data_IF_510700116374
#
_entry.id   IF_510700116374
#
_cell.length_a   1.000
_cell.length_b   1.000
_cell.length_c   1.000
_cell.angle_alpha   90.00
_cell.angle_beta   90.00
_cell.angle_gamma   90.00
#
_symmetry.space_group_name_H-M   'P 1'
#
loop_
_entity.id
_entity.type
_entity.pdbx_description
1 polymer ?
#
# COMPACT_ATOMS: atom_id res chain seq x y z
N UNK A 1 -32.56 -5.89 12.03
CA UNK A 1 -31.42 -6.75 11.67
C UNK A 1 -31.35 -5.27 10.85
N UNK A 2 -30.02 -4.59 11.53
CA UNK A 2 -29.80 -3.54 10.58
C UNK A 2 -28.44 -4.02 9.79
N UNK A 3 -29.19 -3.76 7.97
CA UNK A 3 -28.48 -4.95 7.33
C UNK A 3 -27.09 -3.31 6.60
N UNK A 4 -26.19 -3.80 7.31
CA UNK A 4 -25.00 -2.61 6.89
C UNK A 4 -25.04 -2.64 5.82
N UNK A 5 -25.36 -1.32 4.67
CA UNK A 5 -25.17 -1.66 2.96
C UNK A 5 -23.66 -1.37 3.08
N UNK A 6 -23.34 -2.30 2.53
CA UNK A 6 -21.13 -2.24 2.09
C UNK A 6 -21.44 -1.68 1.23
N UNK A 7 -20.54 -0.35 1.22
CA UNK A 7 -20.63 0.54 0.23
C UNK A 7 -19.68 -0.13 -0.71
N UNK A 8 -18.49 -0.69 -0.84
CA UNK A 8 -17.89 -1.82 -1.46
C UNK A 8 -18.42 -3.30 -1.91
N UNK A 9 -18.13 -3.47 -3.16
CA UNK A 9 -18.76 -5.32 -3.48
C UNK A 9 -17.26 -5.66 -4.25
N UNK A 10 -17.43 -7.65 -3.72
CA UNK A 10 -16.41 -8.02 -4.63
C UNK A 10 -16.17 -7.99 -6.56
N UNK A 11 -17.03 -7.01 -7.13
CA UNK A 11 -16.88 -6.64 -8.36
C UNK A 11 -16.41 -5.27 -8.38
N UNK A 12 -16.82 -4.65 -7.67
CA UNK A 12 -16.79 -3.54 -7.55
C UNK A 12 -14.95 -3.51 -7.56
N UNK A 13 -14.48 -4.21 -5.83
CA UNK A 13 -12.70 -4.32 -5.87
C UNK A 13 -11.92 -4.73 -7.01
N UNK A 14 -12.90 -5.80 -7.64
CA UNK A 14 -12.20 -6.45 -8.79
C UNK A 14 -11.83 -6.06 -9.88
N UNK A 15 -12.75 -5.45 -10.41
CA UNK A 15 -12.97 -4.16 -11.81
C UNK A 15 -11.74 -3.01 -11.41
N UNK A 16 -11.63 -2.66 -10.47
CA UNK A 16 -10.90 -1.96 -10.15
C UNK A 16 -9.36 -2.21 -10.42
N UNK A 17 -8.94 -3.23 -9.43
CA UNK A 17 -8.04 -4.31 -9.84
C UNK A 17 -7.39 -4.48 -10.66
N UNK A 18 -8.73 -5.07 -11.60
CA UNK A 18 -7.86 -5.44 -13.19
C UNK A 18 -7.69 -4.43 -14.01
N UNK A 19 -8.52 -3.37 -13.63
CA UNK A 19 -8.34 -2.02 -14.30
C UNK A 19 -6.81 -1.82 -14.03
N UNK A 20 -6.22 -1.81 -13.37
CA UNK A 20 -4.86 -1.09 -12.50
C UNK A 20 -3.70 -2.48 -13.09
N UNK A 21 -4.01 -3.58 -12.85
CA UNK A 21 -3.04 -4.17 -12.53
C UNK A 21 -2.65 -5.54 -13.61
N UNK A 22 -4.11 -5.97 -14.54
CA UNK A 22 -4.28 -6.42 -15.39
C UNK A 22 -3.02 -7.07 -16.51
N UNK A 23 -2.60 -5.52 -16.86
CA UNK A 23 -1.28 -6.27 -17.59
C UNK A 23 -0.31 -6.66 -16.87
N UNK A 24 0.12 -7.03 -15.83
CA UNK A 24 1.31 -6.77 -14.95
C UNK A 24 1.17 -8.12 -13.97
N UNK A 25 0.12 -8.44 -13.72
CA UNK A 25 -0.72 -9.68 -12.90
C UNK A 25 -1.18 -10.57 -12.90
N UNK A 26 -0.95 -12.22 -13.39
CA UNK A 26 -1.72 -12.96 -13.72
C UNK A 26 -3.13 -12.97 -12.88
N UNK A 27 -3.93 -13.83 -13.45
CA UNK A 27 -5.58 -13.26 -13.18
C UNK A 27 -6.08 -14.02 -11.65
N UNK A 28 -5.53 -15.04 -11.29
CA UNK A 28 -5.76 -15.43 -10.06
C UNK A 28 -4.74 -14.86 -8.76
N UNK A 29 -3.72 -13.83 -9.34
CA UNK A 29 -3.11 -12.81 -8.11
C UNK A 29 -4.27 -11.77 -8.05
N UNK A 30 -4.52 -11.11 -9.36
CA UNK A 30 -5.99 -9.94 -9.23
C UNK A 30 -6.93 -9.98 -7.88
N UNK A 31 -7.12 -11.61 -8.34
CA UNK A 31 -8.76 -12.13 -7.81
C UNK A 31 -8.37 -12.48 -5.87
N UNK A 32 -7.08 -12.58 -5.67
CA UNK A 32 -6.57 -13.27 -4.42
C UNK A 32 -6.45 -11.64 -3.96
N UNK A 33 -5.89 -10.60 -4.64
CA UNK A 33 -5.87 -9.50 -3.99
C UNK A 33 -6.98 -8.67 -3.56
N UNK A 34 -8.07 -9.24 -4.67
CA UNK A 34 -9.23 -8.26 -4.95
C UNK A 34 -10.16 -9.10 -3.43
N UNK A 35 -10.10 -10.34 -3.38
CA UNK A 35 -10.68 -11.00 -2.01
C UNK A 35 -10.16 -10.24 -0.43
N UNK A 36 -9.00 -10.65 -0.65
CA UNK A 36 -8.33 -9.61 0.65
C UNK A 36 -8.56 -8.36 0.85
N UNK A 37 -8.53 -7.32 -0.32
CA UNK A 37 -9.27 -6.53 -0.24
C UNK A 37 -10.53 -6.02 0.06
N UNK A 38 -11.50 -7.07 -0.13
CA UNK A 38 -12.76 -7.27 0.28
C UNK A 38 -12.93 -7.83 1.85
N UNK A 39 -12.21 -8.36 2.19
CA UNK A 39 -11.95 -8.71 3.83
C UNK A 39 -11.63 -7.72 4.40
N UNK A 40 -10.64 -7.14 4.41
CA UNK A 40 -10.06 -5.84 4.83
C UNK A 40 -11.26 -4.82 5.07
N UNK A 41 -11.30 -4.47 4.11
CA UNK A 41 -12.98 -3.32 3.70
C UNK A 41 -14.11 -3.82 5.15
N UNK A 42 -14.52 -5.16 5.13
CA UNK A 42 -15.58 -5.72 5.62
C UNK A 42 -14.80 -5.98 7.75
N UNK A 43 -13.54 -6.38 7.52
CA UNK A 43 -12.94 -6.47 9.03
C UNK A 43 -12.58 -5.53 10.07
N UNK A 44 -12.43 -4.35 9.18
CA UNK A 44 -12.50 -3.13 10.08
C UNK A 44 -10.90 -2.96 10.56
N UNK A 45 -10.08 -4.37 10.80
CA UNK A 45 -8.85 -4.72 11.30
C UNK A 45 -7.90 -5.45 10.28
N UNK A 46 -6.56 -5.11 10.71
CA UNK A 46 -5.68 -5.71 9.88
C UNK A 46 -5.07 -7.22 9.94
N UNK A 47 -5.55 -7.82 11.06
CA UNK A 47 -5.34 -9.15 11.51
C UNK A 47 -5.49 -10.18 10.34
N UNK A 48 -4.38 -11.33 9.51
CA UNK A 48 -4.79 -11.83 8.73
C UNK A 48 -6.17 -12.93 9.28
N UNK A 49 -6.38 -13.13 10.32
CA UNK A 49 -7.42 -14.02 10.40
C UNK A 49 -9.04 -13.20 10.77
N UNK A 50 -8.68 -12.01 11.00
CA UNK A 50 -10.13 -10.97 10.75
C UNK A 50 -10.51 -10.38 9.22
N UNK A 51 -9.52 -10.54 8.86
CA UNK A 51 -9.60 -10.49 7.07
C UNK A 51 -9.79 -11.81 6.72
N UNK A 52 -9.49 -12.81 6.73
CA UNK A 52 -9.78 -13.95 6.39
C UNK A 52 -11.09 -14.52 7.11
N UNK A 53 -11.62 -14.58 7.75
CA UNK A 53 -13.23 -14.56 8.77
C UNK A 53 -14.21 -13.49 8.08
N UNK A 54 -13.93 -12.02 7.98
CA UNK A 54 -14.67 -11.01 6.98
C UNK A 54 -14.42 -11.70 5.77
N UNK A 55 -13.89 -11.57 4.85
CA UNK A 55 -14.32 -12.53 3.59
C UNK A 55 -14.95 -13.51 3.14
N UNK A 56 -14.52 -14.38 4.36
CA UNK A 56 -15.88 -15.64 4.06
C UNK A 56 -16.71 -15.66 4.35
N UNK A 57 -17.40 -14.51 5.62
CA UNK A 57 -18.42 -14.21 5.50
C UNK A 57 -19.27 -13.13 4.43
N UNK A 58 -18.61 -12.30 3.83
CA UNK A 58 -18.93 -11.65 2.51
C UNK A 58 -18.98 -12.42 1.30
N UNK A 59 -18.75 -13.47 1.33
CA UNK A 59 -18.58 -15.07 0.05
C UNK A 59 -19.62 -15.74 0.70
N UNK A 60 -20.18 -16.06 1.87
CA UNK A 60 -20.99 -16.88 2.49
C UNK A 60 -19.80 -18.34 2.04
N UNK A 61 -18.92 -18.07 2.38
CA UNK A 61 -17.44 -19.51 3.03
C UNK A 61 -17.49 -19.73 4.20
N UNK A 62 -16.63 -21.01 3.99
CA UNK A 62 -15.69 -21.37 5.39
C UNK A 62 -14.97 -20.19 6.14
N UNK A 63 -14.52 -19.87 7.02
CA UNK A 63 -13.60 -19.22 7.92
C UNK A 63 -12.25 -19.48 7.38
N UNK A 64 -12.01 -20.88 8.25
CA UNK A 64 -10.99 -21.71 7.80
C UNK A 64 -10.16 -21.47 6.02
N UNK A 65 -11.30 -21.42 5.21
CA UNK A 65 -10.78 -21.02 3.78
C UNK A 65 -10.32 -20.01 3.69
N UNK A 66 -11.27 -18.84 3.91
CA UNK A 66 -10.87 -17.30 4.51
C UNK A 66 -9.53 -17.15 4.66
N UNK A 67 -9.10 -17.52 5.74
CA UNK A 67 -8.29 -17.17 7.07
C UNK A 67 -6.89 -17.95 5.99
N UNK A 68 -7.16 -19.13 5.16
CA UNK A 68 -6.27 -19.89 4.50
C UNK A 68 -5.71 -18.93 2.91
N UNK A 69 -6.57 -18.23 2.76
CA UNK A 69 -6.49 -17.41 1.66
C UNK A 69 -5.70 -16.07 1.55
N UNK A 70 -5.72 -15.46 2.40
CA UNK A 70 -5.05 -14.51 2.97
C UNK A 70 -3.56 -14.60 3.44
N UNK A 71 -3.81 -15.57 4.06
CA UNK A 71 -2.09 -15.92 4.71
C UNK A 71 -0.81 -16.19 3.55
N UNK A 72 -2.00 -17.24 2.85
CA UNK A 72 -0.99 -17.60 1.43
C UNK A 72 -1.09 -16.42 0.69
N UNK A 73 -1.83 -15.37 0.50
CA UNK A 73 -1.49 -14.47 -0.49
C UNK A 73 -0.02 -13.58 0.33
N UNK A 74 -0.59 -13.09 1.65
CA UNK A 74 0.96 -12.11 2.08
C UNK A 74 2.28 -13.17 2.19
N UNK A 75 2.04 -14.16 1.93
CA UNK A 75 3.64 -15.21 1.67
C UNK A 75 3.93 -15.33 0.36
N UNK A 76 2.94 -14.90 -0.71
CA UNK A 76 3.18 -14.69 -1.88
C UNK A 76 4.24 -13.99 -2.79
N UNK A 77 5.26 -14.38 -2.79
CA UNK A 77 6.49 -13.99 -3.70
C UNK A 77 6.25 -13.02 -4.82
N UNK A 78 5.15 -14.06 -5.67
CA UNK A 78 4.78 -12.86 -6.79
C UNK A 78 4.17 -11.86 -6.70
N UNK A 79 3.88 -11.86 -5.57
CA UNK A 79 2.90 -10.07 -5.24
C UNK A 79 3.98 -9.50 -4.70
N UNK A 80 4.72 -8.79 -5.80
CA UNK A 80 6.15 -8.08 -5.13
C UNK A 80 5.09 -6.46 -5.46
N UNK A 81 4.70 -6.05 -4.06
CA UNK A 81 4.24 -4.61 -3.80
C UNK A 81 4.96 -3.69 -3.96
N UNK A 82 6.67 -3.63 -3.93
CA UNK A 82 7.37 -2.33 -4.51
C UNK A 82 7.54 -2.26 -6.22
N UNK A 83 7.14 -3.45 -6.80
CA UNK A 83 7.06 -3.43 -8.57
C UNK A 83 5.55 -2.75 -8.72
N UNK A 84 4.72 -3.18 -7.85
CA UNK A 84 2.96 -2.42 -8.31
C UNK A 84 3.13 -1.07 -8.00
N UNK A 85 4.59 -0.30 -7.32
CA UNK A 85 4.52 0.87 -7.72
C UNK A 85 4.12 1.40 -8.64
N UNK A 86 4.47 0.98 -10.10
CA UNK A 86 4.76 1.78 -11.17
C UNK A 86 3.35 1.49 -12.03
N UNK A 87 2.69 1.06 -11.48
CA UNK A 87 0.91 0.82 -11.85
C UNK A 87 -0.05 1.72 -11.06
N UNK A 88 0.94 2.31 -9.55
CA UNK A 88 -0.14 2.44 -8.52
C UNK A 88 0.15 3.86 -8.40
N UNK A 89 1.10 4.32 -8.37
CA UNK A 89 1.89 6.00 -8.29
C UNK A 89 1.31 6.67 -9.80
N UNK A 90 1.01 6.24 -11.12
CA UNK A 90 0.51 6.75 -12.09
C UNK A 90 -1.00 6.93 -11.92
N UNK A 91 -1.65 6.03 -11.86
CA UNK A 91 -2.85 5.81 -10.81
C UNK A 91 -3.25 7.02 -10.00
N UNK A 92 -2.56 6.67 -8.75
CA UNK A 92 -3.01 7.87 -7.86
C UNK A 92 -3.01 9.52 -8.52
N UNK A 93 -1.65 10.04 -8.78
CA UNK A 93 -1.60 10.89 -9.68
C UNK A 93 -2.22 11.30 -10.50
N UNK A 94 -2.78 10.38 -11.09
CA UNK A 94 -3.49 10.74 -12.57
C UNK A 94 -3.48 11.93 -13.67
N UNK A 95 -3.97 12.73 -13.77
CA UNK A 95 -3.69 14.23 -14.91
C UNK A 95 -3.10 15.24 -14.52
N UNK A 96 -2.49 15.03 -12.83
CA UNK A 96 -1.71 16.51 -12.25
C UNK A 96 -0.60 16.43 -13.21
N UNK A 97 -0.08 17.87 -13.49
CA UNK A 97 1.60 18.01 -13.57
C UNK A 97 2.67 18.44 -12.35
N UNK A 98 1.61 18.57 -11.24
CA UNK A 98 2.29 19.16 -10.66
C UNK A 98 2.41 18.22 -8.81
N UNK A 99 2.92 17.92 -8.26
CA UNK A 99 2.55 17.11 -7.13
C UNK A 99 3.36 17.57 -5.73
N UNK A 100 2.46 17.53 -4.79
CA UNK A 100 3.33 17.87 -3.39
C UNK A 100 3.56 16.38 -2.50
N UNK A 101 4.15 15.71 -2.41
CA UNK A 101 4.68 14.73 -1.50
C UNK A 101 5.51 14.91 -0.17
N UNK A 102 4.56 14.75 0.69
CA UNK A 102 4.98 14.13 2.20
C UNK A 102 6.09 13.02 2.51
N UNK A 103 7.24 13.20 2.66
CA UNK A 103 7.73 12.15 3.43
C UNK A 103 8.28 11.87 4.90
N UNK A 104 7.99 11.25 5.65
CA UNK A 104 7.38 10.82 7.00
C UNK A 104 8.32 9.47 7.21
N UNK A 105 9.06 9.60 8.65
CA UNK A 105 8.83 8.03 9.56
C UNK A 105 8.14 7.97 10.24
N UNK A 106 7.49 6.55 10.02
CA UNK A 106 6.78 6.67 11.54
C UNK A 106 7.29 5.06 12.29
N UNK A 107 7.51 5.33 13.60
CA UNK A 107 7.99 4.35 14.49
C UNK A 107 7.01 3.71 15.11
N UNK A 108 7.03 2.13 14.95
CA UNK A 108 6.11 1.09 15.77
C UNK A 108 7.18 0.53 16.75
N UNK A 109 7.68 1.22 17.89
CA UNK A 109 8.66 0.38 19.27
C UNK A 109 8.38 -0.67 19.43
N UNK A 110 6.88 -1.03 19.64
CA UNK A 110 6.64 -2.57 20.12
C UNK A 110 6.92 -3.64 19.39
N UNK A 111 7.51 -3.49 17.86
CA UNK A 111 7.57 -4.16 16.87
C UNK A 111 9.13 -4.58 16.49
N UNK A 112 9.72 -3.11 16.70
CA UNK A 112 11.51 -2.79 16.37
C UNK A 112 11.06 -2.51 15.03
N UNK A 113 10.29 -1.72 14.87
CA UNK A 113 9.90 -1.52 12.61
C UNK A 113 9.94 0.43 13.07
N UNK A 114 10.29 0.97 12.01
CA UNK A 114 9.52 1.64 11.40
C UNK A 114 9.45 1.79 9.58
N UNK A 115 8.86 2.92 9.96
CA UNK A 115 7.80 2.61 8.26
C UNK A 115 8.82 4.20 7.48
N UNK A 116 9.03 4.23 6.72
CA UNK A 116 9.28 5.33 5.92
C UNK A 116 8.16 5.40 4.41
N UNK A 117 7.17 6.34 4.66
CA UNK A 117 5.86 6.52 3.77
C UNK A 117 6.17 8.17 2.81
N UNK A 118 6.14 7.93 1.21
CA UNK A 118 6.02 9.17 0.17
C UNK A 118 4.45 8.95 0.52
N UNK A 119 4.21 9.84 0.47
CA UNK A 119 2.17 9.71 0.42
C UNK A 119 1.90 11.71 -0.39
N UNK A 120 1.15 11.77 -1.13
CA UNK A 120 0.71 12.54 -2.04
C UNK A 120 0.04 13.43 -0.65
N UNK A 121 -0.05 14.53 -0.52
CA UNK A 121 -0.60 16.02 -0.54
C UNK A 121 -2.26 16.29 -1.33
N UNK A 122 -3.18 15.98 -0.67
CA UNK A 122 -4.44 16.35 -1.49
C UNK A 122 -5.17 17.86 -0.81
N UNK A 123 -5.63 18.61 -1.59
CA UNK A 123 -6.03 19.99 -1.46
C UNK A 123 -7.73 19.49 -0.22
N UNK A 124 -7.38 18.20 -0.06
CA UNK A 124 -8.61 17.84 1.31
C UNK A 124 -8.48 17.46 2.07
N UNK A 125 -7.33 17.61 2.50
CA UNK A 125 -6.63 17.20 3.84
C UNK A 125 -6.66 16.06 3.69
N UNK A 126 -6.40 15.29 3.23
CA UNK A 126 -6.25 13.72 3.24
C UNK A 126 -4.78 13.78 2.72
N UNK A 127 -3.70 12.97 3.00
CA UNK A 127 -2.63 12.28 2.49
C UNK A 127 -2.98 10.61 1.73
N UNK A 128 -2.45 10.23 0.51
CA UNK A 128 -2.58 9.00 0.00
C UNK A 128 -1.29 8.80 -0.12
N UNK A 129 -1.02 7.53 0.54
CA UNK A 129 0.39 7.01 0.53
C UNK A 129 0.64 6.66 -1.16
N UNK A 130 1.64 6.73 -1.58
CA UNK A 130 2.37 6.53 -3.00
C UNK A 130 3.57 5.15 -3.22
N UNK A 131 4.42 5.11 -1.83
CA UNK A 131 5.37 4.36 -1.54
C UNK A 131 5.71 4.29 -0.02
N UNK A 132 6.07 3.60 0.30
CA UNK A 132 6.75 2.98 1.82
C UNK A 132 7.52 2.00 1.91
N UNK A 133 8.66 1.70 2.65
CA UNK A 133 9.24 0.75 3.51
C UNK A 133 9.40 0.62 4.56
N UNK A 134 9.11 -0.89 5.18
CA UNK A 134 9.06 -0.97 6.27
C UNK A 134 10.34 -1.44 6.94
N UNK A 135 11.48 -1.28 7.82
CA UNK A 135 12.48 -1.72 8.27
C UNK A 135 12.68 -2.03 10.15
N UNK A 136 13.08 -2.55 10.36
CA UNK A 136 13.60 -3.00 11.44
C UNK A 136 14.75 -2.20 11.72
N UNK A 137 13.96 -1.43 13.03
CA UNK A 137 14.87 0.18 13.30
C UNK A 137 16.22 -0.04 14.28
N UNK A 138 16.32 -1.02 14.85
CA UNK A 138 17.43 -1.70 15.60
C UNK A 138 18.69 -1.96 14.10
N UNK A 139 18.30 -2.50 13.06
CA UNK A 139 19.12 -2.47 11.97
C UNK A 139 19.67 -1.25 11.52
N UNK A 140 18.78 0.04 11.48
CA UNK A 140 18.80 0.95 10.52
C UNK A 140 20.04 2.10 11.04
N UNK A 141 20.10 1.99 12.41
CA UNK A 141 21.20 2.87 12.51
C UNK A 141 22.56 3.49 12.01
N UNK A 142 22.17 4.28 11.27
CA UNK A 142 23.57 4.62 10.85
C UNK A 142 23.35 4.70 9.20
N UNK A 143 21.74 4.09 8.34
CA UNK A 143 20.95 3.88 6.79
C UNK A 143 20.18 4.29 6.73
N UNK A 144 19.74 5.48 7.57
CA UNK A 144 18.63 6.18 7.80
C UNK A 144 18.64 6.64 6.27
N UNK A 145 19.39 7.62 5.44
CA UNK A 145 19.66 8.42 4.36
C UNK A 145 19.45 7.68 2.85
N UNK A 146 20.38 6.12 3.61
CA UNK A 146 20.23 5.33 2.11
C UNK A 146 18.57 4.68 2.22
N UNK A 147 17.79 4.59 3.33
CA UNK A 147 16.45 3.88 2.78
C UNK A 147 15.84 4.87 2.15
N UNK A 148 15.75 6.72 2.58
CA UNK A 148 15.40 8.07 1.99
C UNK A 148 15.43 7.84 0.39
N UNK A 149 16.92 7.64 0.45
CA UNK A 149 17.36 7.95 -1.01
C UNK A 149 16.76 6.69 -1.72
N UNK A 150 16.93 5.06 -2.01
CA UNK A 150 16.65 4.01 -2.30
C UNK A 150 14.92 4.53 -2.68
N UNK A 151 13.70 5.23 -1.48
CA UNK A 151 12.65 5.08 -1.54
C UNK A 151 12.41 6.55 -2.73
N UNK A 152 13.42 7.57 -2.54
CA UNK A 152 13.27 8.59 -3.56
C UNK A 152 13.34 8.30 -5.33
N UNK A 153 14.70 7.61 -5.26
CA UNK A 153 14.97 7.00 -6.76
C UNK A 153 13.88 6.23 -6.90
N UNK A 154 13.50 5.31 -6.57
CA UNK A 154 11.52 4.80 -7.10
C UNK A 154 10.30 5.32 -6.92
N UNK A 155 10.58 6.52 -6.32
CA UNK A 155 9.40 7.48 -6.40
C UNK A 155 9.61 7.98 -7.98
N UNK A 156 10.69 8.43 -8.25
CA UNK A 156 11.27 9.27 -9.42
C UNK A 156 11.04 7.92 -10.61
N UNK A 157 11.08 6.50 -10.36
CA UNK A 157 10.78 5.88 -11.41
C UNK A 157 9.77 5.62 -11.37
N UNK A 158 8.69 6.25 -10.56
CA UNK A 158 7.19 5.72 -11.13
C UNK A 158 6.59 7.08 -11.61
N UNK A 159 6.69 8.28 -11.38
CA UNK A 159 6.31 9.10 -11.55
C UNK A 159 6.53 9.31 -13.05
N UNK A 160 5.31 9.92 -13.38
CA UNK A 160 4.74 10.17 -15.12
C UNK A 160 5.96 10.66 -15.24
N UNK A 161 6.05 11.06 -16.90
CA UNK A 161 7.02 12.08 -17.01
C UNK A 161 6.54 13.23 -17.65
N UNK A 162 7.46 14.41 -17.25
CA UNK A 162 6.20 15.87 -17.03
C UNK A 162 5.43 16.47 -15.93
N UNK A 163 5.73 15.32 -14.61
CA UNK A 163 5.27 15.73 -13.26
C UNK A 163 6.39 15.92 -12.77
N UNK A 164 6.20 17.55 -12.19
CA UNK A 164 6.68 18.10 -11.11
C UNK A 164 6.75 17.69 -9.91
N UNK A 165 7.26 16.85 -8.97
CA UNK A 165 7.53 16.35 -7.98
C UNK A 165 8.30 17.36 -6.85
N UNK A 166 7.35 18.22 -5.54
CA UNK A 166 8.06 18.44 -4.76
C UNK A 166 7.89 18.34 -3.59
N UNK A 167 9.33 17.73 -2.91
CA UNK A 167 9.37 16.71 -1.92
C UNK A 167 9.19 17.39 -0.71
N UNK A 168 8.23 17.37 0.36
CA UNK A 168 8.36 17.74 1.88
C UNK A 168 8.63 16.64 2.97
N UNK A 169 9.68 17.71 3.86
CA UNK A 169 10.34 16.53 4.39
C UNK A 169 10.84 17.36 5.84
N UNK A 170 10.78 16.34 6.85
CA UNK A 170 11.13 17.01 7.97
C UNK A 170 13.09 17.47 8.23
N UNK A 171 13.39 17.87 9.03
CA UNK A 171 14.80 18.42 8.76
C UNK A 171 15.86 17.34 9.36
N UNK A 172 15.39 16.38 9.64
CA UNK A 172 16.21 15.17 9.99
C UNK A 172 16.85 14.28 8.34
N UNK A 173 15.82 14.47 7.55
CA UNK A 173 15.75 14.10 5.80
C UNK A 173 16.96 14.68 5.39
N UNK A 174 17.80 13.87 4.93
CA UNK A 174 19.26 14.33 4.58
C UNK A 174 20.41 15.00 4.85
N UNK A 175 20.27 14.74 6.65
CA UNK A 175 21.40 15.39 7.16
C UNK A 175 22.27 14.47 7.27
N UNK A 176 23.19 15.77 6.89
CA UNK A 176 24.25 15.53 6.04
C UNK A 176 25.70 15.32 7.14
N UNK A 177 25.42 15.12 8.66
CA UNK A 177 26.09 15.23 9.33
C UNK A 177 27.02 14.03 9.29
N UNK A 178 27.99 14.54 8.58
CA UNK A 178 29.22 13.63 8.51
C UNK A 178 30.44 13.94 10.39
#
# INVERSE_FOLDING_TARGET
MLVRKVAINEEQVRAFLESLFEQDLHAKRVLSLSHATLGVVHAASLSVHAIGQALAWARGGMEKHGIKQVDRLLSNEAVDVWKRAAAWVPYVLAERSEALVALDWTDFESDDHTTLVASLVTSYGRTTPLLWMTLQKSALAGNRAQAEDELLLRLKECVPEGVKVTVLADRGFADQRL
#
